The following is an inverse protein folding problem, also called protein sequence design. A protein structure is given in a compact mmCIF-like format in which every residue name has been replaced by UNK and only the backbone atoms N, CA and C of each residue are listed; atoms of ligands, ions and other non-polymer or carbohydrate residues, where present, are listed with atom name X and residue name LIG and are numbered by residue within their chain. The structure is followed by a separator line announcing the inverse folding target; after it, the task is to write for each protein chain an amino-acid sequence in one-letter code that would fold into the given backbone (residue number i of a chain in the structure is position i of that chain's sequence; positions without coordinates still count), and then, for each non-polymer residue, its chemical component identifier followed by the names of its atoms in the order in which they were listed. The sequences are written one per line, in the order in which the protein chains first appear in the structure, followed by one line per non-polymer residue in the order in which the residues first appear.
data_IF_962592248956
#
_entry.id   IF_962592248956
#
_cell.length_a   1.000
_cell.length_b   1.000
_cell.length_c   1.000
_cell.angle_alpha   90.00
_cell.angle_beta   90.00
_cell.angle_gamma   90.00
#
_symmetry.space_group_name_H-M   'P 1'
#
loop_
_entity.id
_entity.type
_entity.pdbx_description
1 polymer ?
#
# COMPACT_ATOMS: atom_id res chain seq x y z
N UNK A 1 11.14 -16.12 5.39
CA UNK A 1 10.24 -15.20 5.54
C UNK A 1 10.15 -14.33 6.94
N UNK A 2 10.29 -13.32 7.24
CA UNK A 2 10.17 -12.56 8.20
C UNK A 2 8.95 -11.88 8.15
N UNK A 3 8.00 -11.42 9.09
CA UNK A 3 6.87 -10.66 9.31
C UNK A 3 6.57 -9.82 10.58
N UNK A 4 6.88 -8.53 10.40
CA UNK A 4 6.57 -7.84 11.45
C UNK A 4 5.35 -7.06 11.22
N UNK A 5 4.73 -6.79 12.56
CA UNK A 5 4.21 -6.16 12.83
C UNK A 5 4.37 -4.35 12.93
N UNK A 6 3.13 -3.26 12.12
CA UNK A 6 3.00 -2.05 12.54
C UNK A 6 2.20 -1.38 13.18
N UNK A 7 2.51 0.06 13.74
CA UNK A 7 1.40 0.77 14.54
C UNK A 7 0.05 0.67 14.05
N UNK A 8 -0.60 -0.04 12.79
CA UNK A 8 -1.44 0.33 12.39
C UNK A 8 -1.90 -1.14 12.03
N UNK A 9 -3.18 -1.91 13.09
CA UNK A 9 -3.49 -3.13 12.96
C UNK A 9 -3.68 -3.67 11.73
N UNK A 10 -3.03 -4.88 11.73
CA UNK A 10 -3.33 -5.28 10.45
C UNK A 10 -1.91 -5.25 9.12
N UNK A 11 -1.51 -3.58 9.57
CA UNK A 11 -0.30 -3.35 8.36
C UNK A 11 0.49 -4.69 8.71
N UNK A 12 1.51 -5.22 7.60
CA UNK A 12 2.72 -5.68 7.89
C UNK A 12 3.77 -5.44 6.93
N UNK A 13 4.65 -5.80 7.62
CA UNK A 13 6.38 -4.97 6.67
C UNK A 13 6.59 -7.02 5.95
N UNK A 14 7.03 -7.34 5.47
CA UNK A 14 7.31 -9.01 4.92
C UNK A 14 8.56 -9.13 4.22
N UNK A 15 9.53 -9.56 5.26
CA UNK A 15 10.77 -9.66 4.32
C UNK A 15 10.77 -11.36 4.39
N UNK A 16 10.40 -11.23 2.76
CA UNK A 16 11.03 -12.59 1.95
C UNK A 16 12.70 -13.34 1.72
N UNK A 17 12.88 -14.53 2.05
CA UNK A 17 13.59 -15.64 2.00
C UNK A 17 14.24 -15.16 0.29
N UNK A 18 15.49 -14.39 0.34
CA UNK A 18 16.09 -14.64 -0.49
C UNK A 18 17.71 -15.12 -1.22
N UNK A 19 17.10 -16.56 -1.93
CA UNK A 19 18.37 -17.36 -2.47
C UNK A 19 19.05 -16.44 -3.31
N UNK A 20 20.23 -16.25 -3.39
CA UNK A 20 21.60 -15.58 -4.34
C UNK A 20 22.68 -16.86 -4.76
N UNK A 21 22.67 -17.24 -6.29
CA UNK A 21 24.07 -17.67 -6.51
C UNK A 21 24.27 -16.87 -7.90
N UNK A 22 25.61 -17.86 -8.54
CA UNK A 22 25.88 -17.11 -9.89
C UNK A 22 25.17 -16.64 -11.25
N UNK A 23 24.27 -17.00 -10.81
CA UNK A 23 23.15 -16.62 -12.00
C UNK A 23 21.93 -15.78 -11.60
N UNK A 24 22.05 -15.15 -10.59
CA UNK A 24 21.22 -13.70 -9.79
C UNK A 24 20.43 -14.02 -8.33
N UNK A 25 19.57 -14.03 -8.04
CA UNK A 25 18.51 -14.00 -7.47
C UNK A 25 17.62 -15.20 -7.52
N UNK A 26 16.72 -15.50 -6.61
CA UNK A 26 15.48 -16.72 -6.63
C UNK A 26 15.30 -16.09 -4.85
N UNK A 27 13.72 -15.84 -5.49
CA UNK A 27 12.62 -15.59 -4.06
C UNK A 27 11.30 -15.66 -4.38
N UNK A 28 10.70 -16.35 -3.55
CA UNK A 28 8.83 -16.83 -3.68
C UNK A 28 8.13 -15.49 -3.40
N UNK A 29 7.69 -14.79 -4.02
CA UNK A 29 7.30 -13.79 -3.88
C UNK A 29 5.46 -13.49 -3.25
N UNK A 30 5.02 -14.82 -2.96
CA UNK A 30 3.41 -15.22 -2.46
C UNK A 30 3.43 -16.80 -2.42
N UNK A 31 2.75 -17.01 -1.36
CA UNK A 31 2.45 -18.55 -1.46
C UNK A 31 1.25 -18.59 -0.31
N UNK A 32 0.65 -18.97 -0.45
CA UNK A 32 -1.01 -19.20 0.01
C UNK A 32 -1.19 -19.81 1.05
N UNK A 33 -0.60 -20.80 1.72
CA UNK A 33 -0.64 -21.45 3.35
C UNK A 33 0.42 -20.71 4.01
N UNK A 34 1.62 -19.86 3.40
CA UNK A 34 2.12 -19.35 4.37
C UNK A 34 2.02 -17.67 4.71
N UNK A 35 1.81 -17.49 3.72
CA UNK A 35 0.89 -16.16 3.84
C UNK A 35 0.08 -15.72 4.66
N UNK A 36 -1.42 -17.27 4.58
CA UNK A 36 -1.94 -17.05 5.53
C UNK A 36 -1.65 -17.11 6.84
N UNK A 37 -1.09 -18.54 7.69
CA UNK A 37 -0.28 -18.61 8.84
C UNK A 37 0.00 -17.34 9.31
N UNK A 38 1.04 -16.49 8.33
CA UNK A 38 1.91 -14.98 8.74
C UNK A 38 0.70 -14.00 8.87
N UNK A 39 -0.78 -14.34 9.23
CA UNK A 39 -1.82 -13.34 9.42
C UNK A 39 -2.49 -12.35 7.85
N UNK A 40 -1.82 -12.86 6.90
CA UNK A 40 -2.41 -12.53 5.24
C UNK A 40 -3.07 -12.96 4.89
N UNK A 41 -4.72 -12.74 4.65
CA UNK A 41 -5.93 -13.58 4.20
C UNK A 41 -5.72 -13.34 2.96
N UNK A 42 -5.92 -14.42 2.24
CA UNK A 42 -6.28 -14.52 0.70
C UNK A 42 -7.45 -14.85 0.81
N UNK A 43 -8.21 -15.17 -0.39
CA UNK A 43 -7.45 -15.66 -1.30
C UNK A 43 -6.85 -13.75 -2.34
N UNK A 44 -6.05 -13.77 -3.06
CA UNK A 44 -5.86 -12.86 -3.89
C UNK A 44 -6.39 -13.11 -5.51
N UNK A 45 -6.80 -11.77 -5.71
CA UNK A 45 -8.02 -12.38 -7.13
C UNK A 45 -7.93 -11.44 -8.28
N UNK A 46 -6.91 -10.36 -7.85
CA UNK A 46 -6.16 -9.69 -9.05
C UNK A 46 -4.44 -9.39 -9.05
N UNK A 47 -4.05 -9.30 -10.07
CA UNK A 47 -2.57 -8.87 -9.87
C UNK A 47 -2.36 -7.41 -11.10
N UNK A 48 -1.79 -6.13 -10.41
CA UNK A 48 -1.54 -5.19 -11.16
C UNK A 48 -0.09 -4.93 -11.26
N UNK A 49 0.44 -3.94 -12.16
CA UNK A 49 1.55 -3.85 -12.40
C UNK A 49 1.61 -2.17 -12.90
N UNK A 50 2.11 -1.27 -12.25
CA UNK A 50 2.34 -0.04 -12.69
C UNK A 50 3.74 0.17 -12.79
N UNK A 51 4.41 0.75 -13.77
CA UNK A 51 5.67 1.46 -13.85
C UNK A 51 5.08 3.07 -13.95
N UNK A 52 6.41 3.81 -13.61
CA UNK A 52 6.06 5.39 -12.95
C UNK A 52 7.83 5.96 -12.83
N UNK A 53 7.79 7.41 -13.40
CA UNK A 53 9.31 7.73 -13.58
C UNK A 53 8.96 8.86 -11.58
N UNK A 54 10.36 9.18 -11.92
CA UNK A 54 10.59 9.61 -10.56
C UNK A 54 9.80 10.71 -9.90
N UNK A 55 9.58 11.08 -8.72
CA UNK A 55 8.54 12.17 -8.47
C UNK A 55 7.00 11.53 -8.49
N UNK A 56 6.92 10.73 -8.94
CA UNK A 56 5.94 9.96 -9.82
C UNK A 56 4.94 9.77 -8.61
N UNK A 57 3.67 10.65 -8.18
CA UNK A 57 2.99 10.15 -6.24
C UNK A 57 1.72 9.67 -7.02
N UNK A 58 1.30 7.94 -6.59
CA UNK A 58 -0.35 7.56 -6.59
C UNK A 58 -0.88 7.52 -5.14
N UNK A 59 -1.68 8.24 -5.10
CA UNK A 59 -2.54 7.94 -4.12
C UNK A 59 -3.17 9.48 -3.33
N UNK A 60 -3.24 8.89 -2.15
CA UNK A 60 -4.11 7.69 -1.51
C UNK A 60 -5.47 7.29 -1.95
N UNK A 61 -5.63 5.35 -2.14
CA UNK A 61 -6.32 5.30 -2.88
C UNK A 61 -7.03 4.04 -1.50
N UNK A 62 -8.67 4.38 -2.05
CA UNK A 62 -8.94 3.33 -0.85
C UNK A 62 -10.03 2.42 -1.88
N UNK A 63 -10.86 1.69 -1.53
CA UNK A 63 -11.78 1.10 -2.37
C UNK A 63 -13.25 0.58 -1.21
N UNK A 64 -13.87 1.66 -1.38
CA UNK A 64 -15.48 0.97 -0.73
C UNK A 64 -16.81 0.88 -1.58
N UNK A 65 -17.84 0.06 -1.29
CA UNK A 65 -17.75 -0.45 -0.45
C UNK A 65 -17.25 -2.18 -0.76
N UNK A 66 -16.91 -2.69 -1.83
CA UNK A 66 -15.63 -3.56 -2.09
C UNK A 66 -14.04 -3.14 -1.83
N UNK A 67 -13.63 -3.44 -0.42
CA UNK A 67 -12.42 -2.78 0.19
C UNK A 67 -11.22 -3.88 0.05
N UNK A 68 -10.32 -3.66 -0.64
CA UNK A 68 -9.19 -4.33 -1.24
C UNK A 68 -8.42 -4.43 -0.06
N UNK A 69 -7.85 -6.08 0.27
CA UNK A 69 -6.43 -5.81 0.91
C UNK A 69 -5.28 -5.89 -0.35
N UNK A 70 -4.10 -5.86 -0.21
CA UNK A 70 -3.62 -5.70 -0.69
C UNK A 70 -2.15 -6.11 -0.39
N UNK A 71 -1.48 -6.78 -1.27
CA UNK A 71 -0.40 -7.07 -1.15
C UNK A 71 0.91 -6.29 -2.03
N UNK A 72 1.73 -6.07 -1.76
CA UNK A 72 2.81 -4.87 -2.74
C UNK A 72 4.21 -5.37 -2.62
N UNK A 73 4.76 -4.99 -3.85
CA UNK A 73 6.80 -5.25 -4.04
C UNK A 73 6.85 -4.54 -4.98
N UNK A 74 8.08 -3.85 -4.81
CA UNK A 74 8.95 -3.43 -5.81
C UNK A 74 9.72 -4.28 -6.69
N UNK A 75 9.31 -4.45 -7.85
CA UNK A 75 10.59 -5.11 -8.87
C UNK A 75 11.68 -4.26 -9.83
N UNK A 76 11.22 -2.97 -9.55
CA UNK A 76 12.37 -2.16 -10.40
C UNK A 76 12.77 -0.85 -9.53
N UNK A 77 13.36 -0.81 -9.41
CA UNK A 77 13.67 0.71 -8.84
C UNK A 77 13.25 0.96 -7.32
N UNK A 78 12.74 2.33 -6.62
CA UNK A 78 12.55 2.65 -5.58
C UNK A 78 11.34 3.21 -4.80
N UNK A 79 10.42 2.84 -4.51
CA UNK A 79 9.32 3.79 -3.53
C UNK A 79 9.52 3.80 -2.24
N UNK A 80 8.99 5.02 -2.03
CA UNK A 80 8.54 5.44 -0.48
C UNK A 80 7.29 4.95 -0.47
N UNK A 81 6.22 3.90 0.11
CA UNK A 81 5.24 3.44 0.31
C UNK A 81 4.65 3.94 1.64
N UNK A 82 3.21 4.29 1.38
CA UNK A 82 2.46 4.70 2.44
C UNK A 82 1.07 4.04 2.53
N UNK A 83 1.09 3.81 3.76
CA UNK A 83 -0.52 3.13 4.13
C UNK A 83 -0.93 4.44 5.43
N UNK A 84 -2.65 4.62 5.33
CA UNK A 84 -3.14 5.47 6.40
C UNK A 84 -3.99 4.45 6.95
N UNK A 85 -4.23 4.30 7.98
CA UNK A 85 -5.66 4.30 8.50
C UNK A 85 -6.59 4.81 8.46
N UNK A 86 -7.67 4.65 7.78
CA UNK A 86 -8.92 5.88 7.49
C UNK A 86 -10.31 5.20 8.06
N UNK A 87 -10.19 3.88 8.71
CA UNK A 87 -11.19 3.00 9.22
C UNK A 87 -11.76 3.93 10.77
N UNK A 88 -12.59 4.22 11.17
CA UNK A 88 -13.34 4.66 11.93
C UNK A 88 -13.26 3.86 13.14
N UNK A 89 -13.28 4.23 14.11
CA UNK A 89 -13.29 3.51 15.84
C UNK A 89 -11.52 2.97 15.33
N UNK A 90 -11.00 3.08 14.82
CA UNK A 90 -9.34 2.25 14.62
C UNK A 90 -8.66 3.10 15.64
N UNK A 91 -7.80 2.16 16.65
CA UNK A 91 -6.98 2.90 17.91
C UNK A 91 -6.14 3.61 17.21
N UNK A 92 -5.95 3.68 15.78
CA UNK A 92 -4.72 4.05 14.75
C UNK A 92 -5.14 5.28 13.89
N UNK A 93 -6.52 5.39 13.66
CA UNK A 93 -7.25 6.44 12.90
C UNK A 93 -6.52 7.74 12.71
N UNK A 94 -6.36 8.21 11.17
CA UNK A 94 -5.84 8.98 10.97
C UNK A 94 -4.23 8.88 10.65
N UNK A 95 -3.36 8.10 11.58
CA UNK A 95 -2.08 7.55 11.71
C UNK A 95 -1.68 6.83 10.42
N UNK A 96 -0.37 7.12 9.51
CA UNK A 96 0.30 6.43 8.22
C UNK A 96 1.25 5.73 9.31
N UNK A 97 1.56 4.94 8.57
CA UNK A 97 3.32 3.68 8.13
C UNK A 97 3.66 4.07 6.95
N UNK A 98 4.97 4.35 6.88
CA UNK A 98 5.96 4.74 5.77
C UNK A 98 6.95 3.49 5.89
N UNK A 99 7.42 2.66 4.56
CA UNK A 99 8.55 2.01 4.37
C UNK A 99 9.39 2.63 2.82
N UNK A 100 10.40 2.68 3.00
CA UNK A 100 10.89 2.36 1.82
C UNK A 100 10.91 0.78 1.08
N UNK A 101 10.00 0.49 -0.05
CA UNK A 101 10.00 -0.55 -0.94
C UNK A 101 11.25 -0.32 -2.14
N UNK A 102 11.73 -1.57 -2.08
CA UNK A 102 13.05 -1.41 -3.51
C UNK A 102 13.25 -2.90 -4.16
N UNK A 103 13.65 -2.71 -5.50
CA UNK A 103 14.17 -4.09 -6.39
C UNK A 103 15.61 -4.42 -5.73
N UNK A 104 15.96 -3.91 -4.63
CA UNK A 104 16.93 -4.28 -3.60
C UNK A 104 16.59 -5.51 -2.12
N UNK A 105 15.83 -4.16 -1.74
CA UNK A 105 15.50 -4.73 -0.11
C UNK A 105 14.51 -6.34 -0.32
N UNK A 106 13.99 -5.87 -1.40
CA UNK A 106 12.24 -7.05 -1.71
C UNK A 106 11.36 -7.39 -0.47
N UNK A 107 11.42 -5.92 0.14
CA UNK A 107 10.25 -5.85 1.16
C UNK A 107 8.97 -5.87 0.26
N UNK A 108 7.91 -6.28 0.96
CA UNK A 108 6.75 -6.13 0.68
C UNK A 108 5.69 -5.79 2.09
N UNK A 109 4.80 -4.77 1.79
CA UNK A 109 3.87 -4.31 2.47
C UNK A 109 2.65 -5.09 2.13
N UNK A 110 1.81 -5.42 3.00
CA UNK A 110 0.46 -5.74 3.56
C UNK A 110 -0.31 -5.12 3.96
N UNK A 111 -1.37 -4.21 2.89
CA UNK A 111 -2.34 -3.07 3.50
C UNK A 111 -3.54 -4.15 3.67
N UNK A 112 -4.73 -3.99 5.05
CA UNK A 112 -5.40 -4.92 5.24
C UNK A 112 -7.18 -3.58 4.47
N UNK A 113 -7.77 -4.55 4.23
CA UNK A 113 -9.40 -3.58 3.52
C UNK A 113 -9.22 -2.61 4.43
N UNK A 114 -9.65 -1.22 3.58
CA UNK A 114 -10.53 -0.01 4.88
C UNK A 114 -9.28 0.58 4.88
N UNK A 115 -8.09 0.19 4.90
CA UNK A 115 -7.01 1.31 4.10
C UNK A 115 -6.71 1.79 3.54
N UNK A 116 -6.05 3.70 3.66
CA UNK A 116 -5.82 3.96 2.26
C UNK A 116 -4.24 3.80 1.91
N UNK A 117 -4.06 4.08 0.56
CA UNK A 117 -2.54 3.56 0.44
C UNK A 117 -1.99 4.40 -0.61
N UNK A 118 -0.90 4.99 -1.12
CA UNK A 118 -0.15 5.51 -1.87
C UNK A 118 1.53 5.59 -1.68
N UNK A 119 1.87 5.49 -2.85
CA UNK A 119 3.70 5.35 -2.97
C UNK A 119 4.08 6.74 -3.70
N UNK A 120 5.46 7.04 -3.72
CA UNK A 120 6.50 8.02 -4.03
C UNK A 120 7.55 7.47 -4.43
N UNK A 121 7.87 7.90 -6.14
CA UNK A 121 8.99 7.06 -6.88
C UNK A 121 10.23 7.79 -6.69
N UNK A 122 11.04 7.04 -5.80
CA UNK A 122 12.40 7.68 -5.56
C UNK A 122 13.81 7.65 -6.30
N UNK A 123 13.75 6.94 -6.99
CA UNK A 123 14.64 5.98 -7.74
C UNK A 123 14.27 6.78 -9.10
N UNK A 124 15.17 6.66 -10.99
CA UNK A 124 14.53 6.93 -12.21
C UNK A 124 13.64 6.62 -12.56
N UNK A 125 12.66 5.30 -12.15
CA UNK A 125 11.60 4.67 -12.62
C UNK A 125 11.81 3.33 -11.46
N UNK A 126 10.40 3.18 -11.32
CA UNK A 126 9.83 2.21 -10.84
C UNK A 126 9.31 1.32 -11.35
N UNK A 127 9.11 -0.09 -11.17
CA UNK A 127 7.73 -1.12 -11.02
C UNK A 127 7.53 -1.14 -9.63
N UNK A 128 6.23 -1.15 -9.88
CA UNK A 128 5.47 -1.77 -8.35
C UNK A 128 4.09 -2.72 -9.08
N UNK A 129 4.55 -3.81 -7.98
CA UNK A 129 3.54 -4.92 -8.61
C UNK A 129 2.44 -5.16 -7.34
N UNK A 130 1.27 -5.49 -7.28
CA UNK A 130 0.45 -5.37 -6.21
C UNK A 130 -0.51 -6.77 -6.44
N UNK A 131 -1.03 -7.38 -5.94
CA UNK A 131 -2.25 -8.18 -5.56
C UNK A 131 -3.01 -7.85 -4.73
N UNK A 132 -4.19 -8.01 -5.58
CA UNK A 132 -5.91 -7.56 -4.78
C UNK A 132 -6.73 -8.45 -3.68
N UNK A 133 -7.21 -8.31 -3.09
CA UNK A 133 -8.06 -9.75 -2.91
C UNK A 133 -9.26 -9.32 -3.30
N UNK A 134 -9.77 -8.57 -3.65
CA UNK A 134 -11.32 -8.30 -4.74
C UNK A 134 -10.89 -7.39 -5.69
N UNK A 135 -11.62 -7.46 -6.28
CA UNK A 135 -11.71 -6.77 -8.00
C UNK A 135 -12.12 -5.68 -7.89
N UNK A 136 -11.00 -4.79 -8.69
CA UNK A 136 -11.23 -3.63 -9.17
C UNK A 136 -13.20 -3.03 -9.75
N UNK A 137 -13.71 -2.14 -8.96
CA UNK A 137 -14.23 -1.33 -9.34
C UNK A 137 -14.43 0.09 -9.36
N UNK A 138 -14.54 0.51 -10.37
CA UNK A 138 -14.02 1.61 -10.89
C UNK A 138 -15.54 2.84 -9.72
N UNK A 139 -16.31 2.62 -10.02
CA UNK A 139 -17.64 3.06 -9.23
C UNK A 139 -17.11 3.26 -7.66
N UNK A 140 -16.56 2.14 -6.99
CA UNK A 140 -15.67 2.36 -5.44
C UNK A 140 -14.89 2.99 -4.94
N UNK A 141 -14.03 3.70 -5.96
CA UNK A 141 -12.45 4.08 -6.35
C UNK A 141 -12.92 5.17 -5.66
N UNK A 142 -12.09 5.08 -4.31
CA UNK A 142 -12.26 7.01 -3.26
C UNK A 142 -10.68 6.86 -3.14
N UNK A 143 -10.35 8.55 -2.90
CA UNK A 143 -9.42 8.68 -2.64
C UNK A 143 -9.40 9.89 -1.25
N UNK A 144 -8.17 10.05 -0.66
CA UNK A 144 -7.91 11.02 0.40
C UNK A 144 -6.49 11.91 -0.47
N UNK A 145 -6.70 13.40 -0.08
CA UNK A 145 -5.78 14.44 -0.94
C UNK A 145 -4.31 13.53 -0.03
N UNK A 146 -3.26 13.53 -1.34
CA UNK A 146 -2.45 13.35 -0.83
C UNK A 146 -1.40 14.47 0.40
N UNK A 147 -1.79 15.29 0.26
CA UNK A 147 -1.19 16.59 0.93
C UNK A 147 -1.44 16.84 2.45
N UNK A 148 -3.04 15.99 2.53
CA UNK A 148 -3.98 16.41 3.23
C UNK A 148 -2.97 17.18 4.82
N UNK A 149 -3.82 18.30 5.05
CA UNK A 149 -2.73 18.68 6.77
C UNK A 149 -3.06 17.95 7.77
N UNK A 150 -3.67 17.27 8.27
CA UNK A 150 -4.69 16.62 9.43
C UNK A 150 -3.14 15.14 9.71
N UNK A 151 -3.04 14.98 7.96
CA UNK A 151 -2.04 13.64 7.93
C UNK A 151 -0.74 13.64 7.96
N UNK A 152 -0.61 15.02 7.63
CA UNK A 152 1.56 15.58 7.65
C UNK A 152 1.88 14.41 7.05
N UNK A 153 1.77 13.70 6.36
CA UNK A 153 2.72 12.71 5.60
C UNK A 153 4.05 13.45 4.94
N UNK A 154 5.54 13.29 5.22
CA UNK A 154 6.68 13.24 5.44
C UNK A 154 7.31 12.97 3.84
N UNK A 155 6.24 13.03 2.59
CA UNK A 155 6.48 12.67 1.64
C UNK A 155 8.27 13.04 0.98
N UNK A 156 8.99 12.22 0.23
CA UNK A 156 10.15 12.79 0.13
C UNK A 156 10.21 13.40 -1.27
N UNK A 157 9.29 13.96 -1.68
CA UNK A 157 9.24 15.07 -2.68
C UNK A 157 8.09 15.95 -2.52
N UNK A 158 8.69 17.39 -2.91
CA UNK A 158 7.99 18.40 -2.49
C UNK A 158 6.80 19.21 -3.92
N UNK A 159 7.11 18.73 -5.08
CA UNK A 159 6.25 18.90 -6.29
C UNK A 159 6.10 17.50 -7.30
N UNK A 160 5.31 16.50 -6.35
CA UNK A 160 5.05 15.38 -7.16
C UNK A 160 4.10 15.43 -8.25
N UNK A 161 4.93 14.64 -9.26
CA UNK A 161 3.52 14.51 -10.72
C UNK A 161 2.37 13.60 -10.25
N UNK A 162 0.82 14.07 -10.60
CA UNK A 162 0.41 13.36 -10.34
C UNK A 162 -0.86 13.33 -11.42
N UNK A 163 -1.72 12.21 -11.23
CA UNK A 163 -2.45 12.19 -12.12
C UNK A 163 -3.94 13.72 -11.91
N UNK A 164 -5.04 13.58 -12.36
CA UNK A 164 -5.95 14.07 -12.49
C UNK A 164 -6.69 14.49 -11.14
N UNK A 165 -7.05 12.88 -11.19
CA UNK A 165 -8.11 12.88 -9.66
C UNK A 165 -7.35 12.52 -8.55
N UNK A 166 -5.86 12.52 -8.71
CA UNK A 166 -5.02 12.77 -7.28
C UNK A 166 -4.58 14.03 -6.56
N UNK A 167 -4.98 14.87 -7.80
CA UNK A 167 -5.16 16.39 -7.20
C UNK A 167 -6.12 17.03 -7.19
N UNK A 168 -7.11 16.38 -6.42
CA UNK A 168 -8.92 16.63 -6.44
C UNK A 168 -9.54 16.26 -5.33
N UNK A 169 -8.92 14.93 -4.92
CA UNK A 169 -9.01 13.98 -3.76
C UNK A 169 -9.55 15.20 -2.91
N UNK A 170 -10.69 14.80 -2.03
CA UNK A 170 -10.70 15.71 -0.74
C UNK A 170 -9.67 14.93 0.88
N UNK A 171 -9.65 16.05 1.76
CA UNK A 171 -9.16 15.84 3.15
C UNK A 171 -9.66 14.96 3.82
N UNK A 172 -9.34 13.84 4.64
CA UNK A 172 -9.72 13.12 5.84
C UNK A 172 -10.91 13.75 6.45
N UNK A 173 -10.93 14.45 6.75
CA UNK A 173 -12.21 15.14 7.50
C UNK A 173 -13.30 15.37 6.41
N UNK A 174 -13.53 15.48 5.52
CA UNK A 174 -14.36 15.99 4.44
C UNK A 174 -14.92 14.86 3.85
N UNK A 175 -13.91 13.50 4.30
CA UNK A 175 -14.52 12.22 3.53
C UNK A 175 -14.87 11.80 4.84
N UNK A 176 -14.89 12.08 6.12
CA UNK A 176 -14.69 11.05 7.20
C UNK A 176 -16.11 10.49 7.34
N UNK A 177 -17.51 11.04 6.62
CA UNK A 177 -18.68 10.58 7.05
C UNK A 177 -19.06 9.49 5.87
N UNK A 178 -18.09 8.73 4.88
CA UNK A 178 -18.08 8.11 4.02
C UNK A 178 -16.86 6.85 4.47
N UNK A 179 -16.11 7.35 5.20
CA UNK A 179 -14.89 6.80 5.43
C UNK A 179 -15.09 4.70 5.99
N UNK A 180 -14.94 3.93 5.68
CA UNK A 180 -15.21 2.49 6.13
C UNK A 180 -14.52 2.26 7.63
N UNK A 181 -15.44 1.30 8.81
CA UNK A 181 -15.49 1.18 9.76
C UNK A 181 -14.52 0.10 10.28
N UNK A 182 -13.72 -0.10 11.36
CA UNK A 182 -12.51 -0.75 11.82
C UNK A 182 -13.34 -1.85 11.98
N UNK A 183 -13.12 -2.86 11.61
CA UNK A 183 -13.43 -4.46 12.27
C UNK A 183 -12.30 -5.12 13.07
N UNK A 184 -11.79 -5.13 13.89
CA UNK A 184 -11.04 -5.92 14.73
C UNK A 184 -10.44 -7.12 13.50
N UNK A 185 -9.33 -7.34 14.00
CA UNK A 185 -8.96 -8.83 13.12
C UNK A 185 -8.96 -10.23 14.05
N UNK A 186 -10.21 -10.82 14.07
CA UNK A 186 -10.56 -11.76 14.59
C UNK A 186 -9.09 -12.79 15.34
#
# INVERSE_FOLDING_TARGET
MRVTTTDIPGVLLIEPDVSRDPRGLFLETYHARRYADAGIPGPFVQDNCSQSMRGTLRGLHYQEPHAQGKLMMVTEGIVYDVVVDIRKGSPSFGRWYGAELSAENRRQVYVPPGCAHGFCVTSDRASFLYKCTDYYAPSDERGIIWNDPSLAISWPVATPILSAKDRIYKSLAEMEPELPRYRPIG
#
